data_IF_699119846705
#
_entry.id   IF_699119846705
#
_cell.length_a   1.000
_cell.length_b   1.000
_cell.length_c   1.000
_cell.angle_alpha   90.00
_cell.angle_beta   90.00
_cell.angle_gamma   90.00
#
_symmetry.space_group_name_H-M   'P 1'
#
loop_
_entity.id
_entity.type
_entity.pdbx_description
1 polymer ?
#
# COMPACT_ATOMS: atom_id res chain seq x y z
N UNK A 1 19.20 -11.48 -54.34
CA UNK A 1 19.39 -12.17 -52.86
C UNK A 1 18.82 -11.30 -52.04
N UNK A 2 18.21 -12.03 -50.83
CA UNK A 2 17.12 -11.06 -49.98
C UNK A 2 18.39 -11.00 -48.80
N UNK A 3 18.69 -9.68 -48.09
CA UNK A 3 19.59 -8.96 -47.58
C UNK A 3 18.96 -8.98 -46.11
N UNK A 4 17.88 -9.66 -45.75
CA UNK A 4 16.81 -9.24 -44.64
C UNK A 4 17.91 -9.91 -43.46
N UNK A 5 18.12 -11.41 -44.08
CA UNK A 5 19.06 -12.32 -43.21
C UNK A 5 20.45 -11.39 -42.95
N UNK A 6 20.83 -11.18 -43.45
CA UNK A 6 22.74 -10.67 -43.33
C UNK A 6 22.34 -9.39 -42.44
N UNK A 7 21.67 -8.46 -41.53
CA UNK A 7 21.27 -7.67 -41.27
C UNK A 7 20.90 -8.07 -39.35
N UNK A 8 22.02 -7.19 -38.39
CA UNK A 8 21.73 -7.72 -37.27
C UNK A 8 20.56 -6.35 -36.74
N UNK A 9 19.08 -7.33 -36.68
CA UNK A 9 18.67 -6.34 -36.49
C UNK A 9 18.52 -6.56 -34.25
N UNK A 10 18.04 -5.27 -34.10
CA UNK A 10 17.20 -5.84 -32.72
C UNK A 10 16.09 -6.50 -32.67
N UNK A 11 16.44 -8.13 -31.78
CA UNK A 11 15.46 -8.73 -31.42
C UNK A 11 14.99 -8.54 -29.84
N UNK A 12 13.99 -8.42 -29.32
CA UNK A 12 13.46 -8.39 -27.84
C UNK A 12 12.04 -8.97 -27.75
N UNK A 13 12.21 -9.67 -26.61
CA UNK A 13 10.46 -10.21 -25.97
C UNK A 13 10.03 -8.75 -25.30
N UNK A 14 10.49 -7.96 -25.22
CA UNK A 14 10.01 -6.79 -24.68
C UNK A 14 9.11 -6.00 -25.51
N UNK A 15 7.76 -6.69 -24.57
CA UNK A 15 6.21 -5.37 -25.64
C UNK A 15 6.96 -4.29 -25.85
N UNK A 16 6.77 -3.82 -26.69
CA UNK A 16 6.55 -1.92 -27.19
C UNK A 16 5.52 -1.23 -26.56
N UNK A 17 3.86 -1.95 -26.40
CA UNK A 17 2.82 -1.74 -25.32
C UNK A 17 3.41 -1.86 -23.71
N UNK A 18 3.02 -1.13 -22.80
CA UNK A 18 3.12 -1.43 -21.42
C UNK A 18 2.31 -2.39 -21.02
N UNK A 19 0.92 -2.16 -21.36
CA UNK A 19 -0.56 -2.90 -20.92
C UNK A 19 -0.13 -3.10 -19.09
N UNK A 20 -0.20 -1.84 -18.71
CA UNK A 20 0.15 -1.38 -17.06
C UNK A 20 -0.63 -2.16 -16.38
N UNK A 21 -2.29 -1.60 -16.56
CA UNK A 21 -3.26 -2.19 -15.57
C UNK A 21 -4.12 -3.62 -15.16
N UNK A 22 -3.15 -4.47 -16.37
CA UNK A 22 -2.71 -5.58 -16.24
C UNK A 22 -2.20 -6.21 -15.77
N UNK A 23 -0.68 -5.89 -15.86
CA UNK A 23 1.30 -6.20 -16.56
C UNK A 23 1.66 -5.97 -14.63
N UNK A 24 0.61 -4.52 -13.98
CA UNK A 24 1.13 -4.23 -12.22
C UNK A 24 0.55 -5.23 -11.61
N UNK A 25 -0.26 -5.56 -11.86
CA UNK A 25 -0.93 -6.58 -10.53
C UNK A 25 -0.08 -8.31 -10.64
N UNK A 26 0.18 -8.90 -11.67
CA UNK A 26 1.14 -9.64 -12.39
C UNK A 26 2.42 -9.42 -11.78
N UNK A 27 3.14 -8.20 -11.19
CA UNK A 27 4.03 -7.61 -11.08
C UNK A 27 4.00 -8.07 -9.12
N UNK A 28 2.76 -7.37 -8.52
CA UNK A 28 2.49 -6.94 -7.59
C UNK A 28 2.46 -8.38 -6.79
N UNK A 29 2.13 -9.67 -7.43
CA UNK A 29 1.93 -10.81 -7.18
C UNK A 29 2.85 -11.32 -7.01
N UNK A 30 3.99 -11.51 -8.32
CA UNK A 30 5.04 -12.06 -8.42
C UNK A 30 6.49 -11.35 -6.92
N UNK A 31 6.33 -10.01 -6.32
CA UNK A 31 6.64 -9.32 -5.67
C UNK A 31 6.44 -10.25 -3.72
N UNK A 32 4.89 -10.61 -3.76
CA UNK A 32 4.68 -11.24 -2.65
C UNK A 32 4.89 -12.13 -2.48
N UNK A 33 4.90 -13.32 -3.20
CA UNK A 33 5.03 -14.95 -3.29
C UNK A 33 6.48 -15.06 -3.37
N UNK A 34 7.40 -14.01 -3.67
CA UNK A 34 8.86 -13.88 -3.51
C UNK A 34 9.59 -13.50 -2.33
N UNK A 35 8.84 -12.49 -1.63
CA UNK A 35 8.92 -11.85 -0.15
C UNK A 35 10.13 -10.90 -0.74
N UNK A 36 9.78 -10.29 -1.82
CA UNK A 36 11.09 -9.27 -2.15
C UNK A 36 11.36 -8.43 -1.23
N UNK A 37 10.42 -7.58 -0.38
CA UNK A 37 10.38 -6.78 -0.15
C UNK A 37 11.29 -7.31 1.15
N UNK A 38 11.10 -8.49 2.32
CA UNK A 38 11.73 -8.76 3.64
C UNK A 38 13.09 -8.96 2.89
N UNK A 39 13.30 -10.01 2.09
CA UNK A 39 14.72 -10.02 0.96
C UNK A 39 15.74 -8.89 0.95
N UNK A 40 15.15 -7.63 0.31
CA UNK A 40 15.65 -6.66 0.03
C UNK A 40 15.88 -5.95 1.85
N UNK A 41 15.29 -6.20 2.80
CA UNK A 41 15.78 -5.73 3.87
C UNK A 41 16.21 -6.28 4.60
N UNK A 42 16.74 -7.87 4.65
CA UNK A 42 17.43 -8.80 5.01
C UNK A 42 19.36 -8.43 4.62
N UNK A 43 19.05 -8.44 2.97
CA UNK A 43 20.12 -8.20 2.50
C UNK A 43 20.57 -6.65 2.97
N UNK A 44 20.01 -5.58 3.50
CA UNK A 44 20.80 -4.67 3.96
C UNK A 44 20.87 -4.93 5.91
N UNK A 45 20.52 -5.58 5.96
CA UNK A 45 20.41 -6.45 7.76
C UNK A 45 21.52 -5.30 8.23
N UNK A 46 22.92 -5.10 8.51
CA UNK A 46 23.94 -4.50 8.96
C UNK A 46 24.35 -2.96 8.16
N UNK A 47 23.03 -2.50 7.78
CA UNK A 47 23.36 -1.19 7.11
C UNK A 47 23.03 -0.32 7.61
N UNK A 48 23.67 1.09 7.90
CA UNK A 48 23.05 2.04 8.25
C UNK A 48 21.53 2.13 8.04
N UNK A 49 20.89 2.69 8.98
CA UNK A 49 19.29 2.80 8.95
C UNK A 49 18.93 3.75 8.91
N UNK A 50 18.09 3.94 7.47
CA UNK A 50 17.27 4.95 7.54
C UNK A 50 15.59 5.12 7.57
N UNK A 51 14.59 5.73 8.79
CA UNK A 51 13.76 5.74 9.29
C UNK A 51 12.88 7.04 8.34
N UNK A 52 12.01 6.36 7.57
CA UNK A 52 10.91 7.52 7.19
C UNK A 52 9.46 6.96 8.28
N UNK A 53 8.87 7.98 8.95
CA UNK A 53 7.86 7.94 10.13
C UNK A 53 6.89 8.53 9.21
N UNK A 54 5.63 7.51 9.19
CA UNK A 54 4.35 7.59 8.11
C UNK A 54 3.44 8.14 9.35
N UNK A 55 3.21 9.34 8.77
CA UNK A 55 1.86 9.49 9.82
C UNK A 55 1.19 9.22 8.87
N UNK A 56 -0.18 8.58 9.96
CA UNK A 56 -0.63 7.39 9.34
C UNK A 56 -2.25 8.29 8.98
N UNK A 57 -2.54 7.91 7.75
CA UNK A 57 -4.32 8.50 7.14
C UNK A 57 -5.30 8.19 8.27
N UNK A 58 -6.21 9.04 8.22
CA UNK A 58 -7.52 8.96 9.06
C UNK A 58 -8.20 7.64 8.18
N UNK A 59 -8.73 6.65 8.83
CA UNK A 59 -9.53 5.81 8.37
C UNK A 59 -10.86 5.94 8.32
N UNK A 60 -11.11 7.12 7.82
CA UNK A 60 -12.74 7.68 7.34
C UNK A 60 -13.10 8.02 6.38
N UNK A 61 -12.80 7.59 5.12
CA UNK A 61 -12.46 7.68 3.62
C UNK A 61 -12.08 6.96 2.98
N UNK A 62 -12.79 7.05 1.13
CA UNK A 62 -11.83 6.73 0.44
C UNK A 62 -10.62 7.49 -0.11
N UNK A 63 -9.62 6.38 -0.48
CA UNK A 63 -8.51 7.33 -0.92
C UNK A 63 -8.23 7.82 -1.92
N UNK A 64 -7.96 9.32 -1.70
CA UNK A 64 -8.14 10.69 -2.92
C UNK A 64 -6.62 10.71 -3.73
N UNK A 65 -6.09 11.49 -4.70
CA UNK A 65 -5.30 11.71 -4.92
C UNK A 65 -4.06 12.17 -4.03
N UNK A 66 -4.72 13.21 -3.72
CA UNK A 66 -3.37 13.70 -2.29
C UNK A 66 -2.79 12.47 -1.17
N UNK A 67 -3.48 11.68 -0.94
CA UNK A 67 -2.75 10.36 -0.47
C UNK A 67 -2.20 9.53 -1.51
N UNK A 68 -2.62 9.16 -2.77
CA UNK A 68 -1.64 8.68 -3.66
C UNK A 68 -0.40 9.63 -3.39
N UNK A 69 -0.19 10.83 -3.87
CA UNK A 69 1.07 11.66 -3.93
C UNK A 69 1.75 11.53 -2.96
N UNK A 70 1.43 11.48 -1.68
CA UNK A 70 2.00 11.47 -0.30
C UNK A 70 2.82 10.01 -0.10
N UNK A 71 2.08 9.13 -0.24
CA UNK A 71 2.68 7.54 -0.38
C UNK A 71 3.61 7.39 -1.51
N UNK A 72 3.29 7.94 -2.81
CA UNK A 72 4.67 7.66 -3.83
C UNK A 72 5.83 8.62 -3.33
N UNK A 73 5.37 9.58 -3.06
CA UNK A 73 7.01 10.67 -2.61
C UNK A 73 7.91 9.74 -1.37
N UNK A 74 7.23 9.20 -0.36
CA UNK A 74 7.27 8.34 0.32
C UNK A 74 8.28 7.32 0.02
N UNK A 75 7.47 6.83 -0.61
CA UNK A 75 8.15 5.00 -1.55
C UNK A 75 9.29 5.53 -2.45
N UNK A 76 9.12 6.47 -3.05
CA UNK A 76 10.58 6.81 -3.84
C UNK A 76 11.60 7.57 -3.10
N UNK A 77 11.64 8.18 -1.77
CA UNK A 77 12.62 8.31 -0.83
C UNK A 77 13.15 6.84 -0.17
N UNK A 78 12.08 6.10 0.23
CA UNK A 78 12.75 4.55 0.70
C UNK A 78 13.37 3.94 -0.08
N UNK A 79 13.18 3.54 -1.14
CA UNK A 79 13.59 2.80 -1.89
C UNK A 79 14.83 3.75 -2.89
N UNK A 80 15.01 4.95 -2.88
CA UNK A 80 16.42 5.27 -2.95
C UNK A 80 17.33 5.04 -2.31
N UNK A 81 17.18 5.49 -0.86
CA UNK A 81 17.68 5.12 0.30
C UNK A 81 18.31 4.09 0.67
N UNK A 82 17.60 2.92 0.15
CA UNK A 82 17.56 1.13 0.02
C UNK A 82 18.72 1.11 -0.97
N UNK A 83 18.78 1.32 -2.24
CA UNK A 83 19.53 1.65 -3.26
C UNK A 83 20.85 2.42 -2.83
N UNK A 84 20.54 3.58 -2.41
CA UNK A 84 22.20 4.07 -1.46
C UNK A 84 22.91 3.41 -0.21
N UNK A 85 21.99 2.43 -0.40
CA UNK A 85 22.48 1.28 0.50
C UNK A 85 22.32 1.70 2.66
N UNK A 86 21.13 2.44 2.44
CA UNK A 86 20.85 2.27 3.55
C UNK A 86 19.63 1.20 3.86
N UNK A 87 19.76 0.25 5.23
CA UNK A 87 18.61 -0.37 5.66
C UNK A 87 17.12 0.42 5.66
N UNK A 88 16.53 0.21 4.62
CA UNK A 88 14.82 1.49 4.67
C UNK A 88 13.60 0.52 5.08
N UNK A 89 12.96 0.40 6.28
CA UNK A 89 12.02 -0.24 6.42
C UNK A 89 11.02 0.87 6.74
N UNK A 90 10.01 0.47 6.04
CA UNK A 90 8.63 1.41 5.95
C UNK A 90 7.69 0.41 6.33
N UNK A 91 6.94 1.31 7.43
CA UNK A 91 5.59 0.55 8.28
C UNK A 91 4.52 1.34 8.47
N UNK A 92 3.66 1.58 7.54
CA UNK A 92 2.23 2.15 7.23
C UNK A 92 1.52 2.05 8.28
N UNK A 93 1.02 3.11 9.19
CA UNK A 93 -0.02 2.90 10.23
C UNK A 93 -1.19 3.72 9.50
N UNK A 94 -2.19 3.20 10.69
CA UNK A 94 -3.38 4.17 10.31
C UNK A 94 -3.88 4.78 11.47
N UNK A 95 -4.61 6.38 11.65
CA UNK A 95 -5.62 6.40 12.71
C UNK A 95 -6.78 6.27 12.76
N UNK A 96 -7.30 5.64 13.69
CA UNK A 96 -8.45 4.74 13.82
C UNK A 96 -9.43 5.04 15.01
N UNK A 97 -9.09 6.12 16.09
CA UNK A 97 -9.60 6.95 17.06
C UNK A 97 -10.08 8.34 16.79
N UNK A 98 -11.44 8.78 17.75
CA UNK A 98 -11.65 10.29 17.50
C UNK A 98 -12.87 10.55 16.88
N UNK A 99 -13.54 12.00 17.25
CA UNK A 99 -14.18 12.11 16.72
C UNK A 99 -14.81 12.34 15.21
N UNK A 100 -14.50 11.51 13.97
CA UNK A 100 -14.22 11.68 12.78
C UNK A 100 -14.73 10.24 12.45
N UNK A 101 -14.28 9.39 13.25
CA UNK A 101 -14.73 8.06 13.55
C UNK A 101 -16.07 7.66 13.96
N UNK A 102 -16.27 8.06 14.87
CA UNK A 102 -17.31 8.15 15.60
C UNK A 102 -18.43 8.97 14.56
N UNK A 103 -18.13 10.04 13.70
CA UNK A 103 -19.32 10.60 13.51
C UNK A 103 -19.75 9.85 12.46
N UNK A 104 -18.95 9.03 11.30
CA UNK A 104 -19.28 8.08 10.35
C UNK A 104 -20.09 6.53 10.76
N UNK A 105 -19.70 6.18 12.10
CA UNK A 105 -20.44 5.19 12.07
C UNK A 105 -21.86 5.95 12.80
N UNK A 106 -21.92 6.99 13.61
CA UNK A 106 -23.13 7.45 13.67
C UNK A 106 -24.23 7.87 12.29
N UNK A 107 -23.70 8.25 11.21
CA UNK A 107 -24.25 8.48 9.91
C UNK A 107 -24.56 7.06 9.50
N UNK A 108 -24.14 5.94 9.44
CA UNK A 108 -24.49 4.44 9.22
C UNK A 108 -25.34 3.77 9.98
N UNK A 109 -25.22 4.06 11.52
CA UNK A 109 -26.52 3.86 12.21
C UNK A 109 -27.73 4.34 11.90
N UNK A 110 -28.73 3.84 11.31
CA UNK A 110 -30.30 4.03 11.49
C UNK A 110 -30.49 4.79 12.86
N UNK A 111 -31.12 5.87 12.83
CA UNK A 111 -31.89 5.94 14.14
C UNK A 111 -32.56 5.15 14.96
N UNK A 112 -33.32 4.30 14.22
CA UNK A 112 -34.31 3.07 14.76
C UNK A 112 -33.25 1.88 14.85
N UNK A 113 -31.96 1.70 14.54
CA UNK A 113 -31.10 0.61 15.27
C UNK A 113 -30.06 1.25 16.48
N UNK A 114 -30.22 2.67 16.57
CA UNK A 114 -29.38 3.45 17.84
C UNK A 114 -30.06 2.70 19.08
N UNK A 115 -31.23 2.55 18.89
CA UNK A 115 -32.34 2.53 20.34
C UNK A 115 -31.98 0.48 20.52
N UNK A 116 -31.74 0.09 19.77
CA UNK A 116 -31.94 -1.58 20.19
C UNK A 116 -30.28 -1.44 20.53
N UNK A 117 -29.08 -1.14 19.81
CA UNK A 117 -28.06 -1.07 19.93
C UNK A 117 -27.65 -0.33 21.44
N UNK A 118 -27.26 -1.05 22.42
CA UNK A 118 -26.89 -0.71 23.49
C UNK A 118 -25.43 -0.55 23.35
N UNK A 119 -24.82 0.14 24.60
CA UNK A 119 -23.33 0.51 24.35
C UNK A 119 -22.40 -0.25 23.90
N UNK A 120 -22.31 -1.80 23.98
CA UNK A 120 -21.99 -2.66 23.67
C UNK A 120 -21.78 -2.92 22.33
N UNK A 121 -22.87 -2.88 21.59
CA UNK A 121 -23.20 -3.13 20.14
C UNK A 121 -22.54 -1.80 18.89
N UNK A 122 -22.51 -1.01 20.12
CA UNK A 122 -21.43 0.22 19.64
C UNK A 122 -20.52 0.29 19.08
N UNK A 123 -19.77 -0.60 20.26
CA UNK A 123 -17.95 -0.54 20.35
C UNK A 123 -17.96 -1.68 19.83
N UNK A 124 -19.19 -2.93 19.42
CA UNK A 124 -18.32 -3.78 18.07
C UNK A 124 -18.46 -3.14 16.99
N UNK A 125 -19.24 -2.70 16.52
CA UNK A 125 -19.58 -1.76 15.28
C UNK A 125 -18.30 -0.91 14.43
N UNK A 126 -17.53 -0.40 16.04
CA UNK A 126 -16.47 0.41 15.72
C UNK A 126 -15.08 -0.40 15.72
N UNK A 127 -15.28 -1.41 16.06
CA UNK A 127 -13.86 -2.39 16.17
C UNK A 127 -13.91 -2.92 14.58
N UNK A 128 -15.02 -3.20 14.23
CA UNK A 128 -15.62 -3.68 12.49
C UNK A 128 -14.78 -3.04 11.58
N UNK A 129 -15.29 -1.71 11.75
CA UNK A 129 -14.96 -0.35 11.12
C UNK A 129 -13.66 -0.26 11.11
N UNK A 130 -12.96 -0.25 12.15
CA UNK A 130 -11.57 0.08 12.21
C UNK A 130 -10.55 -0.90 11.90
N UNK A 131 -11.08 -2.64 12.18
CA UNK A 131 -10.56 -3.86 11.38
C UNK A 131 -10.63 -3.73 9.75
N UNK A 132 -11.53 -3.61 9.27
CA UNK A 132 -12.01 -3.74 7.61
C UNK A 132 -11.17 -3.00 7.37
N UNK A 133 -10.78 -1.30 7.44
CA UNK A 133 -9.73 -0.55 6.72
C UNK A 133 -8.49 -0.58 7.33
N UNK A 134 -8.05 -1.67 8.51
CA UNK A 134 -6.82 -1.61 8.09
C UNK A 134 -6.29 -3.20 7.76
N UNK A 135 -7.24 -3.96 7.26
CA UNK A 135 -7.11 -4.89 5.98
C UNK A 135 -6.64 -4.12 4.94
N UNK A 136 -6.41 -3.38 4.33
CA UNK A 136 -6.32 -2.76 3.10
C UNK A 136 -4.42 -2.70 2.93
N UNK A 137 -4.04 -2.47 4.31
CA UNK A 137 -2.41 -3.14 4.15
C UNK A 137 -2.22 -4.47 3.86
N UNK A 138 -1.30 -4.63 2.89
CA UNK A 138 -0.43 -5.95 2.74
C UNK A 138 -0.25 -6.90 3.54
N UNK A 139 -0.52 -7.77 3.43
CA UNK A 139 -0.30 -8.88 4.87
C UNK A 139 1.15 -9.13 4.72
N UNK A 140 1.71 -8.59 6.59
CA UNK A 140 2.77 -8.39 6.11
C UNK A 140 3.80 -9.85 6.22
#
# INVERSE_FOLDING_TARGET
>A
MDYKNTLNLPATDFPMRANLPNREPDMLRQWEETGLYERMLERRRDAPRFLLHDGPPYANGNIHIGHALNKVLKDIVTKYKCLAGFQSPYRPGWDCHGLPIELEVEKKLDRSKRAELGALGAVELLLDLQLDRQAVTVPA
#
